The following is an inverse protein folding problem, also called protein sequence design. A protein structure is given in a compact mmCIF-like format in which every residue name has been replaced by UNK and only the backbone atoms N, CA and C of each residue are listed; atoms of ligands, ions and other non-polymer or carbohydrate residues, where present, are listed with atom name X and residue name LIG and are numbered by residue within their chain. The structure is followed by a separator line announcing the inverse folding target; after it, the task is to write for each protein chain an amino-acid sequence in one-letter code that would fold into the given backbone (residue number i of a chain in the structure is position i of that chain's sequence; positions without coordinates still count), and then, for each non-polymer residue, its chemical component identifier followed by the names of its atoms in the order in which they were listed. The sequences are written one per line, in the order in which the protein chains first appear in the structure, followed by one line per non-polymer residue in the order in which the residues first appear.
data_IF_580157948098
#
_entry.id   IF_580157948098
#
_cell.length_a   1.000
_cell.length_b   1.000
_cell.length_c   1.000
_cell.angle_alpha   90.00
_cell.angle_beta   90.00
_cell.angle_gamma   90.00
#
_symmetry.space_group_name_H-M   'P 1'
#
loop_
_entity.id
_entity.type
_entity.pdbx_description
1 polymer ?
#
# COMPACT_ATOMS: atom_id res chain seq x y z
N UNK A 1 13.30 -17.45 1.94
CA UNK A 1 11.66 -17.01 2.54
C UNK A 1 10.82 -16.91 1.91
N UNK A 2 10.16 -17.69 1.52
CA UNK A 2 8.65 -18.11 1.35
C UNK A 2 7.82 -16.92 1.04
N UNK A 3 7.67 -16.29 -0.40
CA UNK A 3 6.59 -14.92 -0.51
C UNK A 3 5.38 -14.87 0.32
N UNK A 4 4.21 -16.30 0.77
CA UNK A 4 3.25 -16.00 1.39
C UNK A 4 3.84 -15.17 2.83
N UNK A 5 4.98 -16.28 3.49
CA UNK A 5 5.48 -16.25 4.65
C UNK A 5 5.94 -14.70 5.40
N UNK A 6 6.41 -13.63 3.85
CA UNK A 6 6.60 -12.43 4.23
C UNK A 6 5.40 -11.42 4.14
N UNK A 7 4.29 -11.73 3.51
CA UNK A 7 3.30 -11.43 3.73
C UNK A 7 2.74 -11.25 5.54
N UNK A 8 2.93 -12.52 5.76
CA UNK A 8 1.99 -12.70 7.04
C UNK A 8 2.66 -11.93 8.12
N UNK A 9 4.49 -12.16 7.79
CA UNK A 9 4.92 -11.25 9.17
C UNK A 9 4.99 -10.02 8.70
N UNK A 10 4.97 -9.14 7.79
CA UNK A 10 4.16 -7.83 7.76
C UNK A 10 2.74 -7.91 8.38
N UNK A 11 2.00 -8.39 7.50
CA UNK A 11 0.34 -8.44 8.37
C UNK A 11 0.81 -8.50 9.92
N UNK A 12 1.51 -9.22 10.66
CA UNK A 12 1.26 -9.93 11.36
C UNK A 12 2.35 -8.32 12.32
N UNK A 13 3.41 -7.73 12.10
CA UNK A 13 3.82 -6.35 12.65
C UNK A 13 2.51 -5.38 12.48
N UNK A 14 1.99 -5.32 11.53
CA UNK A 14 1.13 -4.25 11.15
C UNK A 14 -0.02 -4.22 12.26
N UNK A 15 -0.74 -5.50 12.38
CA UNK A 15 -1.53 -5.59 13.46
C UNK A 15 -1.03 -5.40 15.10
N UNK A 16 0.16 -5.37 15.06
CA UNK A 16 0.40 -4.86 16.82
C UNK A 16 0.44 -3.50 17.01
N UNK A 17 1.26 -2.88 15.31
CA UNK A 17 1.96 -1.97 15.81
C UNK A 17 0.95 -0.80 14.59
N UNK A 18 -0.07 -0.91 14.18
CA UNK A 18 -1.01 -0.62 13.53
C UNK A 18 -2.81 -0.64 13.87
N UNK A 19 -3.30 -0.21 14.42
CA UNK A 19 -4.54 -0.62 14.36
C UNK A 19 -5.09 -0.80 12.86
N UNK A 20 -5.61 -1.61 12.52
CA UNK A 20 -6.86 -1.85 11.27
C UNK A 20 -7.74 -2.42 11.74
N UNK A 21 -8.08 -2.82 12.77
CA UNK A 21 -9.66 -3.63 12.81
C UNK A 21 -10.58 -2.54 12.80
N UNK A 22 -10.50 -1.13 12.96
CA UNK A 22 -11.62 -0.28 12.83
C UNK A 22 -11.57 0.42 11.49
N UNK A 23 -10.69 0.54 10.65
CA UNK A 23 -10.70 1.08 9.39
C UNK A 23 -11.40 0.93 8.17
N UNK A 24 -12.31 2.11 7.82
CA UNK A 24 -13.08 1.63 6.60
C UNK A 24 -12.28 1.54 5.17
N UNK A 25 -11.12 1.11 5.26
CA UNK A 25 -10.34 1.49 4.00
C UNK A 25 -10.78 -0.38 2.74
N UNK A 26 -10.62 0.16 1.78
CA UNK A 26 -11.28 -1.11 1.12
C UNK A 26 -9.87 -1.78 0.61
N UNK A 27 -9.96 -2.86 0.54
CA UNK A 27 -9.10 -3.83 0.12
C UNK A 27 -9.29 -5.59 -0.16
N UNK A 28 -8.88 -5.88 -1.13
CA UNK A 28 -9.65 -7.45 -1.59
C UNK A 28 -8.41 -8.51 -1.22
N UNK A 29 -7.06 -7.93 -0.63
CA UNK A 29 -6.12 -9.34 -0.23
C UNK A 29 -5.32 -8.26 -0.09
N UNK A 30 -4.37 -8.94 0.99
CA UNK A 30 -3.37 -8.70 2.09
C UNK A 30 -2.14 -7.35 1.27
N UNK A 31 -1.66 -7.50 -0.41
CA UNK A 31 -0.59 -6.58 -0.86
C UNK A 31 -1.85 -5.37 -0.94
N UNK A 32 -3.30 -5.26 -1.23
CA UNK A 32 -3.87 -4.02 -1.30
C UNK A 32 -4.08 -3.62 0.26
N UNK A 33 -4.36 -4.44 0.99
CA UNK A 33 -4.12 -3.80 2.34
C UNK A 33 -2.93 -3.25 3.34
N UNK A 34 -1.99 -3.55 2.21
CA UNK A 34 -0.47 -3.03 2.66
C UNK A 34 -0.43 -1.41 2.64
N UNK A 35 -0.64 -1.11 1.63
CA UNK A 35 -1.24 -0.36 -0.01
C UNK A 35 -1.81 0.68 0.88
N UNK A 36 -3.08 0.35 0.98
CA UNK A 36 -4.08 1.17 1.61
C UNK A 36 -3.92 1.58 3.46
N UNK A 37 -2.66 1.17 4.34
CA UNK A 37 -2.46 1.17 5.45
C UNK A 37 -1.20 2.35 5.14
N UNK A 38 -0.02 1.81 4.28
CA UNK A 38 0.75 3.19 4.28
C UNK A 38 0.27 4.65 3.54
N UNK A 39 -0.93 4.30 2.60
CA UNK A 39 -1.60 5.72 1.97
C UNK A 39 -2.35 6.34 3.30
N UNK A 40 -3.07 5.21 4.48
CA UNK A 40 -3.93 5.99 5.25
C UNK A 40 -2.67 7.02 6.26
N UNK A 41 -1.48 6.76 6.57
CA UNK A 41 -0.98 7.59 7.30
C UNK A 41 -1.18 9.60 7.29
N UNK A 42 -2.10 9.55 8.01
CA UNK A 42 -2.07 11.08 8.06
C UNK A 42 -3.31 11.53 6.99
N UNK A 43 -4.11 10.53 6.80
CA UNK A 43 -5.02 10.78 5.36
C UNK A 43 -6.02 10.04 5.68
N UNK A 44 -7.46 10.69 5.33
CA UNK A 44 -8.62 10.00 5.67
C UNK A 44 -8.65 8.62 4.84
N UNK A 45 -9.39 7.85 5.73
CA UNK A 45 -10.28 6.44 4.88
C UNK A 45 -10.56 6.90 3.40
N UNK A 46 -11.59 7.78 3.31
CA UNK A 46 -12.24 8.07 2.35
C UNK A 46 -11.08 8.57 1.26
N UNK A 47 -10.62 9.64 1.08
CA UNK A 47 -8.99 10.10 0.27
C UNK A 47 -8.71 8.96 -0.32
N UNK A 48 -7.91 7.96 0.88
CA UNK A 48 -7.56 6.37 0.28
C UNK A 48 -8.52 5.63 -0.45
N UNK A 49 -9.38 5.60 0.10
CA UNK A 49 -10.57 4.96 -1.13
C UNK A 49 -10.79 5.63 -2.62
N UNK A 50 -10.58 6.96 -2.77
CA UNK A 50 -10.79 7.21 -3.82
C UNK A 50 -9.69 7.58 -4.68
N UNK A 51 -8.65 6.97 -4.19
CA UNK A 51 -6.88 6.67 -5.22
C UNK A 51 -6.75 5.14 -5.34
N UNK A 52 -6.71 4.38 -3.85
CA UNK A 52 -6.72 2.78 -4.64
C UNK A 52 -7.35 2.58 -5.61
N UNK A 53 -8.76 2.34 -6.09
CA UNK A 53 -8.62 1.57 -7.36
C UNK A 53 -8.24 1.98 -8.50
N UNK A 54 -7.98 2.86 -8.94
CA UNK A 54 -6.88 3.09 -9.92
C UNK A 54 -5.77 2.67 -9.60
N UNK A 55 -5.05 2.57 -8.46
CA UNK A 55 -3.30 2.10 -8.28
C UNK A 55 -3.74 0.58 -8.26
N UNK A 56 -4.98 -0.04 -7.85
CA UNK A 56 -4.87 -1.66 -7.76
C UNK A 56 -5.18 -2.49 -9.53
N UNK A 57 -5.90 -1.09 -9.90
CA UNK A 57 -5.91 -1.80 -11.66
C UNK A 57 -4.83 -1.88 -12.14
N UNK A 58 -3.99 -0.63 -12.21
CA UNK A 58 -2.52 -0.89 -12.55
C UNK A 58 -1.33 -1.63 -12.50
N UNK A 59 -2.14 -1.33 -10.95
CA UNK A 59 -0.59 -2.29 -10.18
C UNK A 59 -0.92 -3.97 -9.13
N UNK A 60 -1.72 -4.60 -9.98
CA UNK A 60 -2.38 -5.71 -9.18
C UNK A 60 -1.63 -6.22 -8.28
N UNK A 61 -0.20 -6.39 -8.78
CA UNK A 61 0.06 -7.51 -8.21
C UNK A 61 1.70 -6.36 -7.21
N UNK A 62 2.51 -7.27 -6.48
CA UNK A 62 4.02 -6.61 -6.01
C UNK A 62 4.48 -6.47 -7.05
N UNK A 63 4.79 -7.70 -7.83
CA UNK A 63 5.40 -7.82 -9.06
C UNK A 63 5.45 -5.92 -10.09
N UNK A 64 4.34 -6.08 -10.24
CA UNK A 64 3.78 -4.92 -11.04
C UNK A 64 4.45 -3.61 -10.17
N UNK A 65 4.23 -3.45 -8.71
CA UNK A 65 4.47 -2.43 -8.32
C UNK A 65 5.91 -2.29 -8.02
N UNK A 66 6.70 -3.11 -8.23
CA UNK A 66 8.32 -3.42 -7.80
C UNK A 66 8.68 -2.75 -8.89
N UNK A 67 8.37 -2.96 -9.96
CA UNK A 67 8.84 -2.93 -11.27
C UNK A 67 8.57 -1.91 -11.80
N UNK A 68 7.77 -0.66 -11.25
CA UNK A 68 7.87 0.86 -11.54
C UNK A 68 8.70 1.59 -10.63
N UNK A 69 8.35 2.80 -11.01
CA UNK A 69 9.00 3.72 -9.96
C UNK A 69 7.88 4.72 -9.23
N UNK A 70 9.02 5.18 -8.13
CA UNK A 70 7.95 6.03 -7.47
C UNK A 70 7.60 7.39 -7.97
N UNK A 71 8.19 7.53 -8.96
CA UNK A 71 7.47 8.81 -9.84
C UNK A 71 6.11 8.65 -10.27
N UNK A 72 6.34 7.58 -10.81
CA UNK A 72 4.93 6.96 -11.69
C UNK A 72 3.53 7.04 -10.80
N UNK A 73 4.23 6.35 -9.29
CA UNK A 73 3.35 6.07 -8.19
C UNK A 73 2.80 7.39 -7.64
N UNK A 74 3.67 8.43 -7.40
CA UNK A 74 2.94 9.90 -7.18
C UNK A 74 1.93 10.44 -7.98
N UNK A 75 2.03 10.22 -9.63
CA UNK A 75 0.95 10.50 -10.00
C UNK A 75 -0.68 9.95 -9.79
N UNK A 76 -0.32 8.63 -8.81
CA UNK A 76 -1.73 8.07 -8.51
C UNK A 76 -2.05 9.13 -7.47
N UNK A 77 -0.88 9.13 -6.29
CA UNK A 77 -1.33 9.49 -5.09
C UNK A 77 -1.00 11.12 -4.74
N UNK A 78 -1.06 11.82 -5.25
CA UNK A 78 -0.77 13.18 -5.40
C UNK A 78 -1.59 13.56 -4.55
N UNK A 79 -2.53 13.36 -3.80
CA UNK A 79 -3.71 14.01 -3.35
C UNK A 79 -3.64 13.78 -2.05
N UNK A 80 -3.15 12.86 -1.54
CA UNK A 80 -2.74 12.07 -0.30
C UNK A 80 -1.52 12.66 0.75
N UNK A 81 -1.93 12.76 1.86
CA UNK A 81 -0.52 13.61 2.42
C UNK A 81 0.73 12.78 2.07
N UNK A 82 1.56 14.02 2.39
CA UNK A 82 2.83 13.50 2.06
C UNK A 82 3.16 12.26 0.77
N UNK A 83 3.12 12.70 -0.22
CA UNK A 83 2.94 11.59 -1.34
C UNK A 83 4.26 10.71 -1.95
N UNK A 84 4.86 11.93 -1.91
CA UNK A 84 6.76 11.79 -2.19
C UNK A 84 7.16 10.76 -1.44
N UNK A 85 6.85 10.78 -0.12
CA UNK A 85 7.46 9.21 0.96
C UNK A 85 6.71 7.83 0.36
N UNK A 86 5.56 8.22 0.59
CA UNK A 86 4.46 7.21 0.43
C UNK A 86 4.50 6.56 -1.38
N UNK A 87 4.97 7.26 -2.10
CA UNK A 87 5.40 6.77 -3.31
C UNK A 87 6.67 5.79 -3.03
N UNK A 88 7.92 6.32 -2.41
CA UNK A 88 8.69 5.50 -2.27
C UNK A 88 8.39 4.53 -1.50
N UNK A 89 7.61 4.05 -0.37
CA UNK A 89 7.51 3.60 0.55
C UNK A 89 6.61 2.62 -0.25
N UNK A 90 6.06 2.99 -1.23
CA UNK A 90 4.91 1.52 -1.88
C UNK A 90 5.91 1.15 -2.69
N UNK A 91 6.45 1.37 -3.28
CA UNK A 91 7.80 0.84 -4.25
C UNK A 91 8.77 0.18 -3.50
N UNK A 92 9.24 0.80 -2.23
CA UNK A 92 9.87 -0.20 -1.66
C UNK A 92 9.24 -1.29 -1.15
N UNK A 93 8.23 -1.17 -0.30
CA UNK A 93 7.39 -2.42 0.29
C UNK A 93 7.56 -3.53 -1.08
N UNK A 94 6.87 -3.19 -2.15
CA UNK A 94 6.78 -4.20 -3.38
C UNK A 94 8.22 -4.84 -3.66
N UNK A 95 8.90 -4.37 -3.45
CA UNK A 95 10.27 -4.65 -3.83
C UNK A 95 11.03 -5.88 -2.76
N UNK A 96 10.32 -5.67 -1.03
CA UNK A 96 10.67 -6.47 -0.37
C UNK A 96 9.83 -7.39 -0.48
N UNK A 97 8.66 -7.38 -0.80
CA UNK A 97 7.61 -9.17 -1.41
C UNK A 97 8.18 -9.92 -2.55
N UNK A 98 8.54 -9.35 -3.23
CA UNK A 98 9.25 -9.96 -4.54
C UNK A 98 10.40 -10.31 -4.51
#
# INVERSE_FOLDING_TARGET
MRKKERYEKILAWFRENVPVAETELHYDNPFELLIAVILSAQCTDKRVNMITPALYRDFPTPEALAATTPDVVYEYIRSVSYPNNKAKHLVGMAQMLV
#
